data_IF_253143623584
#
_entry.id   IF_253143623584
#
_cell.length_a   1.000
_cell.length_b   1.000
_cell.length_c   1.000
_cell.angle_alpha   90.00
_cell.angle_beta   90.00
_cell.angle_gamma   90.00
#
_symmetry.space_group_name_H-M   'P 1'
#
loop_
_entity.id
_entity.type
_entity.pdbx_description
1 polymer ?
#
# COMPACT_ATOMS: atom_id res chain seq x y z
N UNK A 1 -9.99 -18.11 -12.15
CA UNK A 1 -10.48 -16.94 -13.49
C UNK A 1 -9.13 -17.13 -14.67
N UNK A 2 -8.27 -16.56 -14.96
CA UNK A 2 -7.03 -16.81 -15.69
C UNK A 2 -7.07 -18.54 -16.30
N UNK A 3 -6.40 -19.48 -15.05
CA UNK A 3 -6.44 -20.64 -15.55
C UNK A 3 -7.13 -21.83 -15.46
N UNK A 4 -8.40 -21.35 -14.07
CA UNK A 4 -9.42 -22.36 -14.14
C UNK A 4 -10.58 -21.38 -13.88
N UNK A 5 -11.64 -20.70 -15.41
CA UNK A 5 -12.36 -19.86 -15.06
C UNK A 5 -13.59 -20.57 -14.09
N UNK A 6 -14.32 -22.11 -14.78
CA UNK A 6 -15.28 -22.64 -13.79
C UNK A 6 -15.68 -23.09 -12.88
N UNK A 7 -14.04 -22.73 -12.01
CA UNK A 7 -14.22 -22.22 -10.52
C UNK A 7 -15.30 -21.93 -10.03
N UNK A 8 -16.06 -22.47 -8.66
CA UNK A 8 -17.10 -22.04 -8.13
C UNK A 8 -17.04 -20.70 -7.35
N UNK A 9 -15.86 -20.55 -7.29
CA UNK A 9 -15.47 -19.13 -6.52
C UNK A 9 -15.04 -17.91 -7.39
N UNK A 10 -14.95 -18.11 -8.85
CA UNK A 10 -14.62 -16.94 -9.75
C UNK A 10 -15.55 -17.10 -10.49
N UNK A 11 -16.28 -18.29 -11.49
CA UNK A 11 -17.06 -18.50 -12.34
C UNK A 11 -18.43 -17.50 -12.42
N UNK A 12 -18.74 -16.73 -11.19
CA UNK A 12 -20.14 -15.67 -11.94
C UNK A 12 -19.05 -14.42 -11.59
N UNK A 13 -18.02 -14.12 -11.53
CA UNK A 13 -17.32 -12.82 -11.30
C UNK A 13 -17.35 -12.07 -13.15
N UNK A 14 -17.99 -11.24 -12.98
CA UNK A 14 -18.18 -9.81 -14.24
C UNK A 14 -16.67 -9.77 -14.84
N UNK A 15 -16.09 -9.57 -16.13
CA UNK A 15 -14.82 -9.63 -17.12
C UNK A 15 -15.58 -8.72 -18.38
N UNK A 16 -14.37 -8.62 -19.11
CA UNK A 16 -14.68 -7.87 -20.35
C UNK A 16 -13.71 -9.04 -21.32
N UNK A 17 -14.71 -9.46 -22.03
CA UNK A 17 -13.79 -10.35 -23.37
C UNK A 17 -13.41 -9.32 -24.22
N UNK A 18 -11.84 -9.17 -24.35
CA UNK A 18 -10.92 -8.60 -24.84
C UNK A 18 -10.83 -8.75 -26.49
N UNK A 19 -10.92 -8.21 -27.73
CA UNK A 19 -10.68 -8.34 -29.13
C UNK A 19 -9.15 -9.32 -29.08
N UNK A 20 -8.35 -9.54 -28.10
CA UNK A 20 -7.56 -10.56 -28.13
C UNK A 20 -7.63 -11.56 -27.41
N UNK A 21 -8.92 -12.08 -27.42
CA UNK A 21 -9.04 -13.34 -26.58
C UNK A 21 -8.66 -13.43 -25.30
N UNK A 22 -8.05 -12.37 -24.57
CA UNK A 22 -7.54 -12.36 -23.18
C UNK A 22 -9.11 -11.44 -22.49
N UNK A 23 -9.06 -12.29 -20.98
CA UNK A 23 -10.10 -11.72 -20.24
C UNK A 23 -9.65 -10.46 -19.04
N UNK A 24 -10.50 -9.61 -18.92
CA UNK A 24 -10.10 -8.41 -17.77
C UNK A 24 -11.13 -8.59 -16.86
N UNK A 25 -10.35 -8.95 -16.05
CA UNK A 25 -11.25 -9.26 -14.43
C UNK A 25 -11.92 -7.80 -14.20
N UNK A 26 -13.57 -7.59 -14.05
CA UNK A 26 -13.84 -6.68 -13.81
C UNK A 26 -15.10 -6.67 -12.42
N UNK A 27 -14.56 -7.93 -11.73
CA UNK A 27 -15.23 -8.34 -10.33
C UNK A 27 -13.94 -8.26 -9.26
N UNK A 28 -14.69 -8.57 -7.74
CA UNK A 28 -13.86 -8.95 -6.79
C UNK A 28 -12.78 -7.48 -6.51
N UNK A 29 -12.07 -7.86 -6.17
CA UNK A 29 -10.60 -6.66 -5.87
C UNK A 29 -10.22 -6.11 -7.11
N UNK A 30 -10.26 -6.73 -8.31
CA UNK A 30 -10.12 -5.80 -9.49
C UNK A 30 -10.97 -5.18 -10.23
N UNK A 31 -12.80 -5.51 -9.37
CA UNK A 31 -13.51 -4.32 -9.77
C UNK A 31 -13.36 -3.28 -8.99
N UNK A 32 -12.49 -3.34 -7.12
CA UNK A 32 -12.56 -2.22 -6.74
C UNK A 32 -12.05 -1.22 -7.35
N UNK A 33 -10.60 -2.14 -8.24
CA UNK A 33 -9.65 -0.93 -8.38
C UNK A 33 -8.68 -1.68 -9.12
N UNK A 34 -7.95 -0.91 -10.34
CA UNK A 34 -7.29 -1.40 -10.93
C UNK A 34 -5.53 -2.71 -10.63
N UNK A 35 -5.27 -1.73 -9.58
CA UNK A 35 -4.21 -2.16 -8.94
C UNK A 35 -4.09 -2.42 -7.35
N UNK A 36 -5.18 -2.84 -7.20
CA UNK A 36 -5.45 -2.89 -5.47
C UNK A 36 -4.45 -3.72 -4.84
N UNK A 37 -3.22 -4.95 -5.46
CA UNK A 37 -2.20 -5.52 -5.13
C UNK A 37 -1.72 -4.35 -4.83
N UNK A 38 -1.60 -3.59 -5.74
CA UNK A 38 -0.11 -2.14 -5.12
C UNK A 38 -0.54 -1.77 -3.32
N UNK A 39 -1.93 -1.35 -3.56
CA UNK A 39 -2.16 -1.66 -1.95
C UNK A 39 -1.46 -2.68 -0.71
N UNK A 40 -1.67 -3.82 -1.57
CA UNK A 40 -1.49 -4.97 -0.74
C UNK A 40 -0.12 -5.17 -0.05
N UNK A 41 1.20 -4.51 -1.24
CA UNK A 41 2.32 -4.25 -1.56
C UNK A 41 2.44 -3.07 -0.34
N UNK A 42 2.01 -1.98 -0.53
CA UNK A 42 2.24 -0.82 0.40
C UNK A 42 1.81 -0.96 2.08
N UNK A 43 1.01 -1.49 2.22
CA UNK A 43 0.16 -2.29 3.34
C UNK A 43 1.31 -3.36 4.13
N UNK A 44 2.16 -4.15 3.14
CA UNK A 44 3.22 -4.92 3.30
C UNK A 44 4.42 -4.95 4.05
N UNK A 45 4.82 -3.27 3.07
CA UNK A 45 5.72 -2.12 3.67
C UNK A 45 5.74 -1.75 4.79
N UNK A 46 4.54 -1.45 5.43
CA UNK A 46 4.26 -0.56 6.70
C UNK A 46 5.16 -1.45 8.10
N UNK A 47 5.29 -2.74 8.07
CA UNK A 47 5.27 -3.43 9.18
C UNK A 47 7.15 -2.95 9.72
N UNK A 48 7.84 -3.15 8.51
CA UNK A 48 9.21 -2.72 8.37
C UNK A 48 9.61 -1.17 8.88
N UNK A 49 8.54 -0.32 9.09
CA UNK A 49 9.21 0.81 9.31
C UNK A 49 8.33 1.58 10.85
N UNK A 50 6.57 0.60 10.50
CA UNK A 50 6.06 1.22 12.04
C UNK A 50 7.08 1.18 13.20
N UNK A 51 6.85 -0.12 13.42
CA UNK A 51 7.90 -0.23 14.80
C UNK A 51 9.24 0.78 15.38
N UNK A 52 9.78 1.49 14.02
CA UNK A 52 10.15 2.49 14.43
C UNK A 52 9.88 4.01 14.62
N UNK A 53 8.45 4.16 14.61
CA UNK A 53 8.05 5.02 14.90
C UNK A 53 7.93 5.63 15.85
N UNK A 54 8.32 5.20 17.23
CA UNK A 54 8.73 5.30 18.24
C UNK A 54 10.14 5.16 18.70
N UNK A 55 11.18 5.70 17.51
CA UNK A 55 12.28 5.05 17.98
C UNK A 55 13.09 6.27 18.94
N UNK A 56 14.73 5.49 19.17
CA UNK A 56 15.30 6.25 20.16
C UNK A 56 15.06 5.98 21.74
N UNK A 57 14.26 5.09 22.42
CA UNK A 57 14.54 4.59 23.74
C UNK A 57 16.20 4.13 23.77
N UNK A 58 16.36 4.38 25.23
CA UNK A 58 17.48 4.21 25.62
C UNK A 58 16.97 3.52 27.01
N UNK A 59 17.90 2.28 27.08
CA UNK A 59 17.77 1.14 28.45
C UNK A 59 18.35 1.96 29.48
N UNK A 60 18.10 2.55 30.72
CA UNK A 60 18.53 3.04 31.95
C UNK A 60 18.66 1.86 33.18
N UNK A 61 19.56 2.43 33.95
CA UNK A 61 19.35 0.98 35.00
C UNK A 61 18.40 1.79 36.00
N UNK A 62 17.96 0.32 36.85
CA UNK A 62 16.98 0.86 38.32
C UNK A 62 17.09 1.83 38.99
N UNK A 63 16.36 2.77 38.81
CA UNK A 63 16.35 3.67 39.72
C UNK A 63 17.01 5.25 39.36
N UNK A 64 17.62 4.67 37.94
CA UNK A 64 18.46 6.28 37.66
C UNK A 64 16.92 7.75 36.88
N UNK A 65 15.80 6.72 36.63
CA UNK A 65 14.45 7.74 36.72
C UNK A 65 13.57 7.99 37.95
N UNK A 66 12.92 9.01 37.68
CA UNK A 66 11.92 8.92 38.38
C UNK A 66 10.87 7.78 37.87
N UNK A 67 10.07 6.94 37.84
CA UNK A 67 9.09 6.44 37.03
C UNK A 67 7.59 7.19 37.02
N UNK A 68 8.22 8.09 37.72
CA UNK A 68 6.52 8.75 37.62
C UNK A 68 7.24 9.84 36.31
N UNK A 69 7.88 10.16 36.08
CA UNK A 69 8.23 10.93 34.77
C UNK A 69 7.13 10.16 33.17
N UNK A 70 6.38 10.90 32.88
CA UNK A 70 5.68 10.59 31.08
C UNK A 70 6.50 9.96 30.68
N UNK A 71 6.24 8.94 29.66
CA UNK A 71 7.05 8.27 28.96
C UNK A 71 8.26 7.54 29.21
N UNK A 72 8.89 7.34 30.54
CA UNK A 72 9.28 6.26 30.99
C UNK A 72 8.51 4.79 31.42
N UNK A 73 8.93 4.00 30.65
CA UNK A 73 8.40 2.57 30.82
C UNK A 73 9.29 1.31 31.79
N UNK A 74 8.61 0.61 32.96
CA UNK A 74 9.40 0.07 33.77
C UNK A 74 9.42 -1.16 32.80
N UNK A 75 10.69 -2.14 32.95
CA UNK A 75 10.55 -3.44 32.40
C UNK A 75 10.14 -4.70 33.64
N UNK A 76 10.01 -5.90 33.29
CA UNK A 76 10.26 -6.40 34.57
C UNK A 76 11.02 -7.07 35.19
N UNK A 77 12.04 -6.67 34.22
CA UNK A 77 13.70 -6.70 35.41
C UNK A 77 13.98 -5.53 36.26
N UNK A 78 13.00 -4.88 36.59
CA UNK A 78 13.25 -3.05 36.98
C UNK A 78 14.48 -2.53 36.10
N UNK A 79 14.41 -2.52 34.90
CA UNK A 79 15.10 -1.52 34.34
C UNK A 79 14.23 -0.33 33.55
N UNK A 80 14.43 0.41 33.41
CA UNK A 80 13.55 1.56 32.62
C UNK A 80 13.93 2.31 31.43
N UNK A 81 13.00 2.27 30.35
CA UNK A 81 12.94 2.35 29.00
C UNK A 81 12.82 3.75 28.92
N UNK A 82 13.59 5.27 28.02
CA UNK A 82 13.11 6.29 28.29
C UNK A 82 13.34 6.46 27.17
N UNK A 83 12.55 7.50 26.20
CA UNK A 83 12.69 8.18 24.65
C UNK A 83 13.75 9.27 25.37
N UNK A 84 14.98 9.24 24.79
CA UNK A 84 16.07 9.98 24.88
C UNK A 84 16.31 11.20 23.85
N UNK A 85 17.36 11.71 23.57
CA UNK A 85 17.53 12.95 22.94
C UNK A 85 17.20 12.51 21.19
N UNK A 86 17.24 10.85 20.61
CA UNK A 86 17.33 10.54 19.44
C UNK A 86 15.44 10.14 19.12
N UNK A 87 14.94 10.55 20.14
CA UNK A 87 13.21 10.82 19.49
C UNK A 87 12.94 10.92 18.57
N UNK A 88 12.47 10.20 17.62
CA UNK A 88 11.74 10.31 16.05
C UNK A 88 12.83 10.76 15.11
N UNK A 89 13.79 10.48 15.39
CA UNK A 89 14.66 10.63 14.34
C UNK A 89 15.33 9.71 14.01
N UNK A 90 14.86 8.40 14.33
CA UNK A 90 14.39 6.56 13.53
C UNK A 90 13.24 7.04 12.30
N UNK A 91 12.62 7.95 12.65
CA UNK A 91 11.51 8.04 11.41
C UNK A 91 11.83 8.15 10.39
N UNK A 92 12.82 9.29 10.55
CA UNK A 92 13.01 9.82 9.04
C UNK A 92 13.55 8.78 7.71
N UNK A 93 14.86 7.93 8.28
CA UNK A 93 15.29 7.30 7.81
C UNK A 93 14.61 6.30 7.79
N UNK A 94 13.57 5.14 8.15
CA UNK A 94 12.70 4.14 8.08
C UNK A 94 11.71 4.54 7.22
N UNK A 95 11.09 5.86 7.83
CA UNK A 95 9.59 5.94 6.75
C UNK A 95 10.10 6.72 5.62
N UNK A 96 11.39 6.87 5.02
CA UNK A 96 11.70 6.63 3.99
C UNK A 96 11.78 6.12 2.68
N UNK A 97 11.82 4.74 3.38
CA UNK A 97 11.63 3.77 2.80
C UNK A 97 9.72 3.64 1.87
N UNK A 98 8.86 3.55 2.82
CA UNK A 98 7.63 3.86 2.66
C UNK A 98 7.32 4.76 1.41
N UNK A 99 8.27 6.24 2.19
CA UNK A 99 8.35 7.35 0.48
C UNK A 99 8.45 6.71 -0.62
N UNK A 100 10.21 6.17 -0.67
CA UNK A 100 10.62 5.66 -1.53
C UNK A 100 9.18 4.75 -2.66
N UNK A 101 9.10 3.74 -1.64
CA UNK A 101 8.41 2.62 -2.38
C UNK A 101 6.96 2.88 -2.47
N UNK A 102 6.53 4.06 -2.23
CA UNK A 102 4.72 4.66 -2.65
C UNK A 102 5.29 5.41 -3.84
N UNK A 103 6.64 6.14 -4.34
CA UNK A 103 6.64 7.00 -5.51
C UNK A 103 6.83 5.72 -6.60
N UNK A 104 7.99 4.45 -6.15
CA UNK A 104 8.03 3.77 -7.10
C UNK A 104 6.49 2.89 -7.32
N UNK A 105 5.68 2.47 -6.55
CA UNK A 105 4.57 1.93 -7.11
C UNK A 105 2.98 2.50 -7.67
N UNK A 106 3.50 4.01 -7.74
CA UNK A 106 2.77 4.95 -8.78
C UNK A 106 3.47 5.31 -10.00
N UNK A 107 5.12 5.01 -10.01
CA UNK A 107 5.61 4.82 -11.53
C UNK A 107 5.22 3.97 -12.46
N UNK A 108 5.27 2.41 -11.11
CA UNK A 108 5.16 0.98 -11.98
C UNK A 108 3.58 1.41 -12.51
N UNK A 109 2.77 1.89 -11.75
CA UNK A 109 1.63 2.08 -12.43
C UNK A 109 0.84 2.57 -13.94
N UNK A 110 1.70 3.61 -13.66
CA UNK A 110 1.83 4.17 -14.85
C UNK A 110 1.79 4.28 -16.06
N UNK A 111 3.45 3.28 -15.70
CA UNK A 111 4.16 2.15 -16.96
C UNK A 111 2.65 0.96 -16.90
N UNK A 112 2.32 0.50 -16.47
CA UNK A 112 1.03 -0.41 -16.39
C UNK A 112 0.23 -0.25 -17.02
N UNK A 113 -0.66 0.75 -16.59
CA UNK A 113 -1.68 1.46 -17.13
C UNK A 113 -1.43 1.75 -19.14
N UNK A 114 0.35 2.56 -19.33
CA UNK A 114 0.19 2.55 -20.76
C UNK A 114 0.70 1.10 -21.28
N UNK A 115 1.33 0.65 -20.77
CA UNK A 115 1.75 -0.86 -21.32
C UNK A 115 0.00 -1.80 -21.55
N UNK A 116 -0.94 -1.61 -20.56
CA UNK A 116 -2.27 -2.10 -21.11
C UNK A 116 -3.10 -1.64 -21.99
N UNK A 117 -2.94 -0.07 -21.86
CA UNK A 117 -3.64 0.87 -23.31
C UNK A 117 -3.07 0.89 -24.13
N UNK A 118 -1.79 0.30 -24.63
CA UNK A 118 -1.48 -0.44 -26.08
C UNK A 118 -1.74 -1.73 -26.24
N UNK A 119 -1.37 -2.33 -25.44
CA UNK A 119 -2.24 -3.76 -25.50
C UNK A 119 -3.44 -4.12 -25.60
N UNK A 120 -4.27 -3.09 -25.04
CA UNK A 120 -5.64 -4.01 -25.11
C UNK A 120 -6.69 -2.93 -26.04
N UNK A 121 -6.26 -1.64 -25.99
CA UNK A 121 -7.00 -0.57 -26.58
C UNK A 121 -8.48 0.09 -26.35
N UNK A 122 -9.27 0.06 -27.16
CA UNK A 122 -10.77 0.10 -26.48
C UNK A 122 -11.16 -0.54 -25.62
N UNK A 123 -10.70 -1.65 -25.05
CA UNK A 123 -11.44 -2.31 -24.36
C UNK A 123 -10.75 -2.27 -23.03
N UNK A 124 -9.61 -1.11 -22.74
CA UNK A 124 -9.03 -0.92 -21.57
C UNK A 124 -9.68 0.39 -21.33
N UNK A 125 -10.04 0.60 -22.67
CA UNK A 125 -10.67 2.48 -21.59
C UNK A 125 -12.02 2.02 -21.94
N UNK A 126 -12.89 1.11 -21.98
CA UNK A 126 -13.90 0.62 -21.72
C UNK A 126 -13.89 0.10 -19.78
N UNK A 127 -12.69 -0.75 -19.42
CA UNK A 127 -12.33 -1.64 -18.32
C UNK A 127 -11.92 -0.43 -17.28
N UNK A 128 -11.52 0.57 -17.81
CA UNK A 128 -11.05 2.35 -16.97
C UNK A 128 -12.56 2.57 -16.53
N UNK A 129 -13.10 2.75 -17.89
CA UNK A 129 -14.70 3.40 -17.11
C UNK A 129 -15.71 2.43 -16.17
N UNK A 130 -15.30 1.63 -16.26
CA UNK A 130 -16.06 0.33 -14.66
C UNK A 130 -15.16 0.28 -14.08
N UNK A 131 -14.45 0.25 -13.73
CA UNK A 131 -13.07 0.63 -12.37
C UNK A 131 -12.38 1.18 -12.22
N UNK A 132 -12.90 2.69 -11.84
CA UNK A 132 -12.73 3.76 -11.67
C UNK A 132 -11.69 4.77 -10.91
N UNK A 133 -11.31 3.32 -9.99
CA UNK A 133 -10.21 3.64 -8.84
C UNK A 133 -8.70 2.86 -9.40
N UNK A 134 -7.55 3.65 -9.16
CA UNK A 134 -6.41 2.96 -9.34
C UNK A 134 -5.46 2.40 -8.34
N UNK A 135 -5.69 2.42 -7.30
CA UNK A 135 -4.73 1.63 -6.32
C UNK A 135 -5.77 1.86 -4.83
N UNK A 136 -6.13 3.09 -4.29
CA UNK A 136 -6.73 2.76 -3.09
C UNK A 136 -8.20 3.61 -3.58
N UNK A 137 -9.56 2.56 -3.24
CA UNK A 137 -10.69 2.94 -3.28
C UNK A 137 -10.98 3.98 -2.43
N UNK A 138 -11.73 5.01 -2.62
CA UNK A 138 -11.69 6.18 -1.66
C UNK A 138 -11.14 7.06 -1.31
N UNK A 139 -10.12 7.22 -1.17
CA UNK A 139 -8.91 8.19 -0.60
C UNK A 139 -7.62 8.83 -1.55
N UNK A 140 -7.79 8.01 -2.18
CA UNK A 140 -6.79 8.54 -3.68
C UNK A 140 -6.90 8.17 -4.90
N UNK A 141 -6.85 9.68 -5.97
CA UNK A 141 -6.89 9.60 -7.45
C UNK A 141 -8.44 10.32 -8.17
N UNK A 142 -8.69 11.24 -7.43
CA UNK A 142 -10.15 12.10 -8.13
C UNK A 142 -9.03 12.51 -9.47
N UNK A 143 -9.69 12.78 -10.46
CA UNK A 143 -9.66 13.45 -11.86
C UNK A 143 -8.25 14.26 -12.03
N UNK A 144 -7.07 14.11 -11.41
CA UNK A 144 -5.65 14.60 -11.92
C UNK A 144 -4.90 14.79 -12.75
N UNK A 145 -5.51 13.62 -13.37
CA UNK A 145 -4.45 13.34 -14.43
C UNK A 145 -5.48 12.76 -15.92
N UNK A 146 -6.94 13.27 -15.46
CA UNK A 146 -7.90 13.02 -16.21
C UNK A 146 -8.39 13.91 -17.03
N UNK A 147 -7.39 14.94 -17.30
CA UNK A 147 -7.75 16.14 -18.29
C UNK A 147 -6.60 16.24 -19.52
N UNK A 148 -5.83 15.28 -19.28
CA UNK A 148 -4.45 15.33 -20.52
C UNK A 148 -4.61 13.85 -21.18
N UNK A 149 -5.28 13.93 -22.13
CA UNK A 149 -5.56 12.83 -23.37
C UNK A 149 -6.41 12.71 -23.27
#
# INVERSE_FOLDING_TARGET
>A
FRRQPDHPSVKDLPFIQTKRGTRLLTGGWWGKSRHINYLGDWIQGQPFCLPTGIAGYQSLSAGSVSSAVPGVFTMLDGQEVAQGAARGWGIVFTYFYLLYFGVLLIHREMRDDAACAEKYGDDWKEYKRLVRWRILPGVYWICLVANFY
#
